data_IF_515854585522
#
_entry.id   IF_515854585522
#
_cell.length_a   1.000
_cell.length_b   1.000
_cell.length_c   1.000
_cell.angle_alpha   90.00
_cell.angle_beta   90.00
_cell.angle_gamma   90.00
#
_symmetry.space_group_name_H-M   'P 1'
#
loop_
_entity.id
_entity.type
_entity.pdbx_description
1 polymer ?
#
# COMPACT_ATOMS: atom_id res chain seq x y z
N UNK A 1 -26.66 -22.84 3.17
CA UNK A 1 -26.51 -23.96 2.80
C UNK A 1 -26.73 -24.97 4.24
N UNK A 2 -27.15 -26.33 3.88
CA UNK A 2 -27.35 -27.34 4.48
C UNK A 2 -25.54 -28.13 5.25
N UNK A 3 -25.79 -28.27 6.53
CA UNK A 3 -24.46 -28.56 7.23
C UNK A 3 -24.09 -30.03 6.74
N UNK A 4 -24.92 -30.99 5.79
CA UNK A 4 -24.32 -32.49 5.39
C UNK A 4 -24.28 -32.49 4.06
N UNK A 5 -24.78 -31.10 3.04
CA UNK A 5 -24.25 -30.59 1.99
C UNK A 5 -23.15 -30.22 1.52
N UNK A 6 -22.71 -29.12 2.48
CA UNK A 6 -22.01 -29.17 2.95
C UNK A 6 -20.27 -29.93 3.26
N UNK A 7 -20.69 -31.15 4.25
CA UNK A 7 -19.64 -31.97 4.53
C UNK A 7 -19.33 -32.45 3.25
N UNK A 8 -20.21 -32.83 2.39
CA UNK A 8 -20.32 -34.31 1.18
C UNK A 8 -19.41 -33.37 0.04
N UNK A 9 -19.42 -31.93 -0.23
CA UNK A 9 -19.17 -31.12 -1.11
C UNK A 9 -17.40 -30.98 -0.61
N UNK A 10 -17.60 -30.88 0.31
CA UNK A 10 -15.76 -30.01 1.16
C UNK A 10 -14.87 -31.84 1.61
N UNK A 11 -15.48 -32.58 1.35
CA UNK A 11 -15.06 -34.38 1.58
C UNK A 11 -15.20 -35.06 0.53
N UNK A 12 -15.62 -34.61 -0.23
CA UNK A 12 -15.76 -35.15 -1.47
C UNK A 12 -15.91 -36.53 -1.74
N UNK A 13 -16.87 -36.86 -0.71
CA UNK A 13 -17.69 -38.66 -0.32
C UNK A 13 -16.68 -39.09 0.17
N UNK A 14 -15.68 -38.80 1.25
CA UNK A 14 -14.98 -39.69 1.56
C UNK A 14 -15.94 -40.12 2.94
N UNK A 15 -15.40 -40.99 3.96
CA UNK A 15 -16.05 -42.24 4.37
C UNK A 15 -15.71 -41.49 5.76
N UNK A 16 -16.88 -41.49 6.92
CA UNK A 16 -16.49 -40.55 8.39
C UNK A 16 -15.30 -41.39 8.58
N UNK A 17 -14.69 -42.42 8.45
CA UNK A 17 -13.43 -43.00 9.10
C UNK A 17 -11.99 -42.30 8.54
N UNK A 18 -12.37 -41.95 6.88
CA UNK A 18 -11.30 -40.78 6.36
C UNK A 18 -11.62 -39.60 7.26
N UNK A 19 -12.41 -38.97 6.89
CA UNK A 19 -12.86 -37.42 7.88
C UNK A 19 -12.42 -37.77 9.09
N UNK A 20 -12.66 -38.73 9.68
CA UNK A 20 -11.92 -38.35 11.46
C UNK A 20 -10.64 -38.53 11.22
N UNK A 21 -9.64 -39.41 10.52
CA UNK A 21 -8.64 -39.55 10.37
C UNK A 21 -7.75 -38.32 10.05
N UNK A 22 -8.12 -37.81 9.01
CA UNK A 22 -7.97 -36.66 8.38
C UNK A 22 -7.80 -35.45 9.31
N UNK A 23 -8.99 -35.21 9.84
CA UNK A 23 -9.74 -33.92 10.36
C UNK A 23 -8.72 -33.94 12.12
N UNK A 24 -8.60 -35.13 12.47
CA UNK A 24 -8.07 -35.35 14.11
C UNK A 24 -9.28 -35.32 14.84
N UNK A 25 -10.32 -35.68 14.06
CA UNK A 25 -11.82 -35.63 14.87
C UNK A 25 -12.22 -37.00 15.43
N UNK A 26 -12.67 -37.34 16.86
CA UNK A 26 -12.98 -38.82 17.30
C UNK A 26 -14.19 -39.03 16.57
N UNK A 27 -14.20 -40.60 15.65
CA UNK A 27 -15.31 -40.95 15.02
C UNK A 27 -16.60 -40.90 15.78
N UNK A 28 -16.25 -40.89 16.79
CA UNK A 28 -17.93 -41.13 17.53
C UNK A 28 -18.16 -39.54 17.64
N UNK A 29 -17.63 -38.70 17.65
CA UNK A 29 -17.96 -37.34 17.91
C UNK A 29 -18.60 -36.67 16.57
N UNK A 30 -17.82 -37.11 15.52
CA UNK A 30 -18.50 -37.03 13.91
C UNK A 30 -19.50 -37.50 13.70
N UNK A 31 -19.81 -38.48 13.98
CA UNK A 31 -20.84 -39.60 13.77
C UNK A 31 -22.34 -39.17 14.36
N UNK A 32 -21.75 -38.83 15.69
CA UNK A 32 -23.11 -38.14 16.47
C UNK A 32 -23.50 -36.82 15.64
N UNK A 33 -22.61 -36.36 15.50
CA UNK A 33 -22.91 -34.98 15.00
C UNK A 33 -23.93 -35.04 13.42
N UNK A 34 -22.92 -36.11 12.92
CA UNK A 34 -23.71 -36.50 11.32
C UNK A 34 -25.32 -37.05 11.86
N UNK A 35 -25.48 -37.39 12.40
CA UNK A 35 -26.90 -38.14 13.04
C UNK A 35 -27.89 -36.61 13.77
N UNK A 36 -27.19 -35.55 14.12
CA UNK A 36 -28.17 -34.43 14.47
C UNK A 36 -28.08 -33.53 13.29
N UNK A 37 -27.76 -33.76 12.02
CA UNK A 37 -27.04 -33.19 10.66
C UNK A 37 -27.09 -31.96 11.22
N UNK A 38 -26.32 -31.33 12.59
CA UNK A 38 -26.06 -30.34 12.94
C UNK A 38 -24.63 -30.46 13.56
N UNK A 39 -23.54 -29.38 12.87
CA UNK A 39 -22.20 -29.48 12.89
C UNK A 39 -21.58 -28.43 13.82
N UNK A 40 -21.12 -28.26 15.02
CA UNK A 40 -20.42 -27.34 15.72
C UNK A 40 -19.43 -26.53 15.11
N UNK A 41 -18.97 -24.95 15.49
CA UNK A 41 -18.20 -24.21 14.68
C UNK A 41 -16.79 -24.88 14.68
N UNK A 42 -16.30 -25.31 15.39
CA UNK A 42 -15.17 -26.30 15.75
C UNK A 42 -14.96 -27.16 14.82
N UNK A 43 -15.95 -28.25 14.67
CA UNK A 43 -15.82 -29.11 13.77
C UNK A 43 -15.77 -28.69 12.01
N UNK A 44 -16.60 -27.78 11.95
CA UNK A 44 -16.15 -27.66 10.71
C UNK A 44 -15.18 -26.45 10.70
N UNK A 45 -14.11 -26.31 11.11
CA UNK A 45 -12.74 -25.32 11.31
C UNK A 45 -12.15 -26.78 10.84
N UNK A 46 -12.11 -27.66 11.95
CA UNK A 46 -11.04 -28.68 11.74
C UNK A 46 -11.12 -29.60 9.95
N UNK A 47 -12.61 -29.79 9.67
CA UNK A 47 -13.05 -30.36 8.96
C UNK A 47 -12.24 -29.48 7.36
N UNK A 48 -12.67 -27.80 7.52
CA UNK A 48 -12.12 -27.42 6.43
C UNK A 48 -10.75 -27.08 6.15
N UNK A 49 -10.03 -26.81 7.36
CA UNK A 49 -8.18 -27.05 7.66
C UNK A 49 -8.12 -28.19 7.02
N UNK A 50 -8.41 -29.11 7.22
CA UNK A 50 -8.00 -30.58 6.79
C UNK A 50 -8.34 -31.02 5.40
N UNK A 51 -8.99 -30.81 4.87
CA UNK A 51 -9.45 -30.80 3.16
C UNK A 51 -9.20 -29.23 2.36
N UNK A 52 -8.22 -28.45 3.23
CA UNK A 52 -8.11 -27.35 1.76
C UNK A 52 -9.18 -26.41 2.15
N UNK A 53 -10.46 -26.28 2.29
CA UNK A 53 -11.44 -25.28 2.17
C UNK A 53 -10.93 -24.10 3.38
N UNK A 54 -11.12 -22.68 3.13
CA UNK A 54 -11.65 -22.02 3.89
C UNK A 54 -12.43 -21.75 5.25
N UNK A 55 -12.32 -21.85 6.79
CA UNK A 55 -12.89 -22.27 7.55
C UNK A 55 -13.64 -20.78 7.92
N UNK A 56 -13.32 -19.72 7.21
CA UNK A 56 -13.77 -18.05 7.12
C UNK A 56 -15.36 -18.38 6.35
N UNK A 57 -14.94 -19.28 4.98
CA UNK A 57 -16.09 -19.30 3.93
C UNK A 57 -17.07 -20.28 4.78
N UNK A 58 -17.11 -21.68 5.04
CA UNK A 58 -17.67 -22.33 5.60
C UNK A 58 -18.64 -21.77 6.56
N UNK A 59 -17.62 -21.24 7.52
CA UNK A 59 -18.70 -20.56 8.47
C UNK A 59 -19.57 -19.61 8.32
N UNK A 60 -19.11 -19.18 7.32
CA UNK A 60 -20.56 -17.54 6.66
C UNK A 60 -21.38 -18.76 6.06
N UNK A 61 -20.92 -19.51 5.25
CA UNK A 61 -22.05 -19.93 4.10
C UNK A 61 -23.00 -21.04 5.23
N UNK A 62 -22.69 -21.00 6.45
CA UNK A 62 -23.47 -22.40 7.26
C UNK A 62 -23.97 -21.12 8.23
N UNK A 63 -23.94 -19.81 8.35
CA UNK A 63 -24.72 -19.06 8.98
C UNK A 63 -24.09 -18.46 9.89
N UNK A 64 -22.91 -19.24 10.73
CA UNK A 64 -22.03 -18.94 12.05
C UNK A 64 -21.30 -17.57 12.12
N UNK A 65 -21.40 -17.10 10.95
CA UNK A 65 -20.56 -15.90 10.54
C UNK A 65 -21.36 -14.65 9.75
N UNK A 66 -21.29 -13.52 9.48
CA UNK A 66 -22.13 -12.48 9.03
C UNK A 66 -21.03 -12.46 7.57
N UNK A 67 -21.54 -12.32 6.26
CA UNK A 67 -20.22 -12.33 4.92
C UNK A 67 -19.84 -10.98 5.03
N UNK A 68 -20.44 -10.16 5.96
CA UNK A 68 -19.86 -8.63 6.01
C UNK A 68 -18.34 -8.72 6.74
N UNK A 69 -17.64 -9.91 7.38
CA UNK A 69 -17.03 -9.75 7.62
C UNK A 69 -16.01 -10.56 7.06
N UNK A 70 -16.20 -11.03 5.99
CA UNK A 70 -14.99 -11.73 4.90
C UNK A 70 -14.45 -10.63 4.13
N UNK A 71 -15.56 -9.28 4.08
CA UNK A 71 -15.18 -7.85 3.03
C UNK A 71 -14.25 -7.11 3.54
N UNK A 72 -13.23 -7.19 4.79
CA UNK A 72 -11.88 -6.88 4.84
C UNK A 72 -10.88 -7.12 3.89
N UNK A 73 -10.61 -6.01 3.09
CA UNK A 73 -9.90 -6.60 1.73
C UNK A 73 -8.56 -7.02 2.48
N UNK A 74 -7.72 -8.16 2.10
CA UNK A 74 -6.42 -8.52 2.65
C UNK A 74 -5.53 -7.36 2.50
N UNK A 75 -4.77 -7.22 3.01
CA UNK A 75 -3.84 -6.20 3.49
C UNK A 75 -3.27 -5.73 2.03
N UNK A 76 -2.77 -6.78 1.29
CA UNK A 76 -2.39 -6.05 -0.44
C UNK A 76 -4.19 -4.86 -1.29
N UNK A 77 -4.90 -5.33 -1.08
CA UNK A 77 -5.98 -5.00 -1.61
C UNK A 77 -6.51 -4.04 -0.81
N UNK A 78 -6.08 -3.72 0.62
CA UNK A 78 -6.43 -2.83 1.11
C UNK A 78 -5.22 -1.25 0.96
N UNK A 79 -4.22 -1.69 1.06
CA UNK A 79 -3.21 -0.58 0.26
C UNK A 79 -3.74 -0.22 -0.74
N UNK A 80 -4.02 -1.08 -1.86
CA UNK A 80 -4.14 -0.68 -3.31
C UNK A 80 -5.43 0.27 -3.43
N UNK A 81 -6.49 0.10 -2.48
CA UNK A 81 -7.55 1.16 -2.57
C UNK A 81 -7.31 2.35 -1.59
N UNK A 82 -5.85 2.35 -0.92
CA UNK A 82 -6.04 3.54 0.43
C UNK A 82 -5.52 5.04 -0.47
N UNK A 83 -6.13 6.09 -0.07
CA UNK A 83 -5.71 7.11 -1.54
C UNK A 83 -3.97 7.69 -1.12
N UNK A 84 -3.51 8.21 -1.84
CA UNK A 84 -2.10 8.55 -1.76
C UNK A 84 -1.81 9.78 -0.38
N UNK A 85 -2.96 10.17 0.10
CA UNK A 85 -2.66 10.61 1.38
C UNK A 85 -2.65 10.04 2.43
N UNK A 86 -3.64 8.99 2.44
CA UNK A 86 -4.00 7.44 3.49
C UNK A 86 -2.39 7.03 3.66
N UNK A 87 -1.71 6.58 2.22
CA UNK A 87 -0.39 6.29 2.90
C UNK A 87 0.34 6.93 2.63
N UNK A 88 0.78 8.11 2.64
CA UNK A 88 1.41 9.42 3.23
C UNK A 88 1.82 9.19 4.86
N UNK A 89 0.82 9.18 5.09
CA UNK A 89 0.34 9.55 6.49
C UNK A 89 0.30 8.20 7.42
N UNK A 90 0.01 6.85 6.80
CA UNK A 90 0.49 5.88 7.41
C UNK A 90 2.17 5.89 7.42
N UNK A 91 3.08 6.03 6.27
CA UNK A 91 4.34 6.06 6.44
C UNK A 91 5.15 6.90 7.04
N UNK A 92 4.70 8.01 6.92
CA UNK A 92 5.38 9.18 7.81
C UNK A 92 4.87 8.70 9.58
N UNK A 93 3.64 8.58 9.53
CA UNK A 93 3.43 7.52 11.32
C UNK A 93 4.45 6.58 11.75
N UNK A 94 4.59 5.68 10.59
CA UNK A 94 5.75 4.37 10.59
C UNK A 94 6.98 5.09 11.52
N UNK A 95 7.24 5.53 10.18
CA UNK A 95 8.75 6.15 10.22
C UNK A 95 9.47 7.16 11.25
N UNK A 96 8.22 7.41 12.02
CA UNK A 96 8.30 8.32 13.09
C UNK A 96 9.05 10.04 12.44
N UNK A 97 8.61 10.18 10.82
CA UNK A 97 9.61 11.18 10.20
C UNK A 97 8.44 12.83 11.04
N UNK A 98 7.44 12.24 11.51
CA UNK A 98 6.78 13.22 12.06
C UNK A 98 6.90 12.63 13.85
N UNK A 99 7.64 13.17 14.58
CA UNK A 99 7.10 13.01 16.11
C UNK A 99 5.99 13.56 16.43
N UNK A 100 4.80 13.52 16.85
CA UNK A 100 3.58 13.62 17.26
C UNK A 100 3.31 15.51 17.56
N UNK A 101 4.10 15.84 17.05
CA UNK A 101 3.79 17.48 16.50
C UNK A 101 2.79 18.29 15.96
N UNK A 102 1.84 19.01 16.63
CA UNK A 102 0.59 19.64 16.08
C UNK A 102 1.59 20.47 14.69
N UNK A 103 0.62 20.42 13.79
CA UNK A 103 0.98 21.04 12.39
C UNK A 103 1.30 22.84 12.70
N UNK A 104 0.52 23.26 13.77
CA UNK A 104 1.07 24.71 13.79
C UNK A 104 2.60 25.40 14.57
N UNK A 105 3.36 24.08 15.35
CA UNK A 105 4.80 24.22 15.49
C UNK A 105 5.70 23.93 14.47
N UNK A 106 5.31 22.93 13.47
CA UNK A 106 5.94 22.93 12.14
C UNK A 106 6.13 24.32 10.97
N UNK A 107 4.84 24.68 11.15
CA UNK A 107 4.87 26.18 10.97
C UNK A 107 5.81 27.49 11.26
N UNK A 108 6.19 27.40 12.75
CA UNK A 108 7.01 27.99 13.31
C UNK A 108 8.69 27.67 13.14
N UNK A 109 9.00 26.42 12.84
CA UNK A 109 9.92 25.75 12.77
C UNK A 109 10.64 26.43 11.20
N UNK A 110 9.88 26.49 10.09
CA UNK A 110 9.78 26.77 8.17
C UNK A 110 10.32 28.36 8.40
N UNK A 111 10.10 29.16 9.64
CA UNK A 111 10.00 30.54 9.67
C UNK A 111 11.43 31.27 10.42
N UNK A 112 12.18 29.80 10.52
CA UNK A 112 13.65 30.10 10.55
C UNK A 112 14.46 30.19 9.10
N UNK A 113 14.63 30.56 8.36
CA UNK A 113 15.41 30.84 7.30
C UNK A 113 16.67 30.91 7.38
N UNK A 114 17.58 30.09 6.91
CA UNK A 114 19.07 29.64 6.96
C UNK A 114 19.78 30.85 7.19
N UNK A 115 20.67 31.27 7.66
CA UNK A 115 21.30 32.33 7.32
C UNK A 115 22.46 31.87 6.18
N UNK A 116 22.49 33.02 5.21
CA UNK A 116 23.37 32.83 4.06
C UNK A 116 24.40 32.21 4.29
N UNK A 117 24.58 31.39 3.30
CA UNK A 117 26.11 30.89 3.85
C UNK A 117 27.17 32.26 3.42
N UNK A 118 28.65 32.49 3.99
CA UNK A 118 29.38 33.35 4.18
C UNK A 118 29.42 33.73 2.37
N UNK A 119 29.50 32.91 1.51
CA UNK A 119 29.96 32.89 0.17
C UNK A 119 28.34 33.90 -0.81
N UNK A 120 27.55 34.36 0.01
CA UNK A 120 26.53 34.61 -0.42
C UNK A 120 25.93 35.88 0.18
N UNK A 121 26.33 37.29 -0.40
CA UNK A 121 25.73 38.23 0.16
C UNK A 121 24.69 39.03 0.09
N UNK A 122 23.89 39.12 0.59
CA UNK A 122 22.47 39.77 0.26
C UNK A 122 22.56 41.08 -0.49
N UNK A 123 22.41 41.53 -1.51
CA UNK A 123 22.52 43.04 -2.50
C UNK A 123 21.29 43.59 -2.16
N UNK A 124 20.75 44.42 -2.37
CA UNK A 124 20.10 45.32 -2.25
C UNK A 124 19.34 45.43 -3.67
N UNK A 125 17.62 45.55 -4.01
CA UNK A 125 17.40 45.58 -5.04
C UNK A 125 17.78 47.06 -6.33
N UNK A 126 18.41 47.90 -5.58
CA UNK A 126 18.82 48.84 -6.43
C UNK A 126 20.42 48.51 -7.06
N UNK A 127 20.75 47.56 -6.36
CA UNK A 127 22.49 46.95 -6.38
C UNK A 127 22.11 45.74 -7.36
N UNK A 128 20.88 44.92 -7.65
CA UNK A 128 20.73 43.95 -8.49
C UNK A 128 20.21 44.58 -9.93
N UNK A 129 19.59 45.49 -9.44
CA UNK A 129 19.00 46.09 -11.18
C UNK A 129 20.22 46.98 -11.62
N UNK A 130 21.61 47.76 -11.29
CA UNK A 130 22.58 47.76 -11.68
C UNK A 130 23.81 46.83 -12.17
N UNK A 131 23.53 45.79 -11.32
CA UNK A 131 24.24 44.31 -11.90
C UNK A 131 23.66 43.79 -13.58
N UNK A 132 22.53 43.75 -13.15
CA UNK A 132 22.11 43.68 -14.75
C UNK A 132 22.31 44.61 -15.77
N UNK A 133 22.17 45.89 -15.56
CA UNK A 133 22.55 47.00 -16.54
C UNK A 133 23.60 47.02 -16.95
N UNK A 134 24.72 46.58 -16.03
CA UNK A 134 25.92 46.52 -16.56
C UNK A 134 26.16 45.57 -17.67
N UNK A 135 25.65 44.11 -16.97
CA UNK A 135 25.93 43.08 -18.16
C UNK A 135 25.53 43.29 -19.18
N UNK A 136 24.01 43.75 -19.73
CA UNK A 136 23.49 44.35 -20.81
C UNK A 136 24.42 45.21 -21.76
N UNK A 137 25.67 46.00 -21.30
CA UNK A 137 26.13 46.68 -21.77
C UNK A 137 27.40 46.54 -22.34
N UNK A 138 28.07 45.33 -21.78
CA UNK A 138 28.50 44.35 -21.88
C UNK A 138 28.42 43.27 -23.81
N UNK A 139 27.02 43.00 -23.76
CA UNK A 139 26.79 42.14 -24.95
C UNK A 139 26.52 42.60 -25.91
N UNK A 140 26.97 44.59 -26.32
CA UNK A 140 26.69 44.98 -27.35
C UNK A 140 27.84 44.96 -27.79
N UNK A 141 29.27 44.76 -27.73
CA UNK A 141 30.80 44.59 -28.31
C UNK A 141 30.06 43.91 -29.60
N UNK A 142 30.20 44.13 -31.03
CA UNK A 142 29.84 43.40 -31.69
C UNK A 142 31.46 42.50 -31.92
N UNK A 143 31.14 41.43 -32.53
CA UNK A 143 32.12 40.61 -32.76
C UNK A 143 32.80 40.87 -34.48
N UNK A 144 33.89 41.36 -34.59
CA UNK A 144 34.35 42.00 -36.19
C UNK A 144 34.02 40.80 -37.11
N UNK A 145 33.73 41.27 -38.25
CA UNK A 145 32.90 40.24 -39.71
C UNK A 145 34.26 39.36 -39.57
N UNK A 146 33.74 38.38 -39.79
CA UNK A 146 34.80 37.11 -40.38
C UNK A 146 34.99 36.90 -41.68
N UNK A 147 36.15 37.06 -41.99
CA UNK A 147 36.29 37.19 -43.46
C UNK A 147 35.94 35.89 -44.44
N UNK A 148 34.67 36.30 -45.33
CA UNK A 148 34.19 35.31 -45.82
C UNK A 148 35.02 33.58 -46.34
N UNK A 149 35.03 32.34 -46.20
CA UNK A 149 35.28 31.06 -46.73
C UNK A 149 34.93 30.86 -48.27
N UNK A 150 35.75 30.86 -48.71
CA UNK A 150 35.56 30.98 -50.97
C UNK A 150 35.85 29.32 -50.35
N UNK A 151 34.75 28.46 -51.03
CA UNK A 151 34.88 27.21 -51.31
C UNK A 151 36.01 27.01 -52.77
N UNK A 152 36.61 25.99 -52.38
CA UNK A 152 38.15 25.86 -53.84
C UNK A 152 37.24 24.43 -54.74
N UNK A 153 37.16 25.56 -56.01
CA UNK A 153 36.93 24.43 -57.11
C UNK A 153 37.38 23.53 -57.77
N UNK A 154 36.29 22.25 -57.25
CA UNK A 154 37.06 20.98 -57.51
C UNK A 154 37.26 20.65 -59.08
N UNK A 155 38.24 19.92 -59.43
CA UNK A 155 38.37 19.17 -60.17
C UNK A 155 38.87 17.67 -60.54
#
# INVERSE_FOLDING_TARGET
MKHLEWLDRTTAGDSLRQISERSDIPLATLSHQMRKETFKPELIIRISEAYGESPVIALVDLGFMSSRWIKEPGVRTALSRATDEELTDELLRRLRLIEDTPVDDLAELRRNTPTPPPSVRAISDDEAAAAIREAHQLRGAAHPATTELTEPETP
#
